data_IF_939706016566
#
_entry.id   IF_939706016566
#
_cell.length_a   1.000
_cell.length_b   1.000
_cell.length_c   1.000
_cell.angle_alpha   90.00
_cell.angle_beta   90.00
_cell.angle_gamma   90.00
#
_symmetry.space_group_name_H-M   'P 1'
#
loop_
_entity.id
_entity.type
_entity.pdbx_description
1 polymer ?
#
# COMPACT_ATOMS: atom_id res chain seq x y z
N UNK A 1 -4.87 19.38 19.36
CA UNK A 1 -5.39 18.70 19.41
C UNK A 1 -5.76 17.29 18.33
N UNK A 2 -5.22 16.18 18.16
CA UNK A 2 -5.52 15.08 17.49
C UNK A 2 -6.57 14.09 17.62
N UNK A 3 -7.80 14.14 17.24
CA UNK A 3 -9.14 13.29 17.56
C UNK A 3 -8.75 11.95 17.19
N UNK A 4 -9.10 10.75 17.88
CA UNK A 4 -8.62 9.57 17.77
C UNK A 4 -9.59 8.65 17.01
N UNK A 5 -9.91 9.54 16.00
CA UNK A 5 -11.52 8.50 15.57
C UNK A 5 -11.44 7.82 14.17
N UNK A 6 -10.06 7.36 13.87
CA UNK A 6 -9.48 6.79 12.46
C UNK A 6 -9.48 5.49 12.70
N UNK A 7 -9.72 4.54 14.37
CA UNK A 7 -9.86 3.20 14.45
C UNK A 7 -11.29 2.78 14.54
N UNK A 8 -12.70 3.34 14.15
CA UNK A 8 -13.45 2.79 14.40
C UNK A 8 -14.55 2.42 13.20
N UNK A 9 -13.77 2.64 12.10
CA UNK A 9 -14.17 2.27 10.57
C UNK A 9 -13.34 0.97 10.21
N UNK A 10 -13.96 -0.26 9.73
CA UNK A 10 -13.69 -1.29 9.32
C UNK A 10 -13.16 -0.89 8.01
N UNK A 11 -11.87 -2.12 7.28
CA UNK A 11 -11.44 -1.85 6.45
C UNK A 11 -12.39 -2.05 5.07
N UNK A 12 -13.38 -2.81 5.08
CA UNK A 12 -14.00 -3.38 4.12
C UNK A 12 -14.92 -1.49 3.87
N UNK A 13 -15.65 -1.23 4.99
CA UNK A 13 -16.17 0.31 4.74
C UNK A 13 -15.10 1.13 4.21
N UNK A 14 -13.99 1.32 4.88
CA UNK A 14 -13.03 2.37 4.51
C UNK A 14 -12.55 2.16 2.76
N UNK A 15 -12.75 0.69 2.11
CA UNK A 15 -12.22 0.51 0.86
C UNK A 15 -13.76 0.68 0.30
N UNK A 16 -14.99 0.83 0.50
CA UNK A 16 -16.10 0.94 -0.23
C UNK A 16 -16.25 2.54 -0.42
N UNK A 17 -15.39 3.04 0.72
CA UNK A 17 -15.60 4.86 0.39
C UNK A 17 -14.53 4.93 -0.83
N UNK A 18 -13.02 4.33 -0.97
CA UNK A 18 -12.39 4.42 -1.39
C UNK A 18 -12.57 4.28 -3.01
N UNK A 19 -13.66 3.23 -3.17
CA UNK A 19 -14.03 2.90 -4.23
C UNK A 19 -15.25 4.08 -4.85
N UNK A 20 -15.48 4.89 -4.44
CA UNK A 20 -16.45 6.23 -4.45
C UNK A 20 -15.26 7.73 -4.92
N UNK A 21 -14.42 7.50 -4.82
CA UNK A 21 -12.54 8.02 -5.07
C UNK A 21 -12.96 9.32 -3.27
N UNK A 22 -13.26 8.63 -2.75
CA UNK A 22 -13.62 9.93 -1.20
C UNK A 22 -11.81 9.81 -0.90
N UNK A 23 -11.27 10.93 -0.80
CA UNK A 23 -9.99 11.67 -0.35
C UNK A 23 -9.70 11.21 1.15
N UNK A 24 -10.68 11.73 2.18
CA UNK A 24 -10.40 11.21 3.25
C UNK A 24 -10.36 10.09 3.51
N UNK A 25 -11.25 9.12 2.75
CA UNK A 25 -11.12 7.39 2.79
C UNK A 25 -10.01 7.30 2.46
N UNK A 26 -9.28 7.49 1.53
CA UNK A 26 -7.53 7.19 0.76
C UNK A 26 -6.58 7.69 2.09
N UNK A 27 -6.89 9.03 2.42
CA UNK A 27 -6.03 9.67 3.46
C UNK A 27 -5.59 8.75 4.72
N UNK A 28 -7.13 8.30 5.24
CA UNK A 28 -7.37 7.42 6.14
C UNK A 28 -6.73 6.37 6.37
N UNK A 29 -7.03 5.21 5.23
CA UNK A 29 -6.21 4.04 4.45
C UNK A 29 -4.30 4.17 4.61
N UNK A 30 -3.87 5.42 3.82
CA UNK A 30 -2.54 5.32 4.05
C UNK A 30 -2.36 5.44 5.00
N UNK A 31 -2.52 6.60 6.66
CA UNK A 31 -2.58 6.54 7.64
C UNK A 31 -2.30 5.32 8.44
N UNK A 32 -3.41 4.19 7.69
CA UNK A 32 -3.45 3.05 8.65
C UNK A 32 -2.57 2.31 8.64
N UNK A 33 -2.15 2.37 7.26
CA UNK A 33 -1.10 1.16 6.91
C UNK A 33 0.49 1.39 6.74
N UNK A 34 0.56 2.60 6.61
CA UNK A 34 1.72 3.11 6.21
C UNK A 34 3.04 2.60 6.73
N UNK A 35 2.81 2.24 8.58
CA UNK A 35 3.69 1.71 9.33
C UNK A 35 4.43 0.57 8.53
N UNK A 36 2.95 0.07 8.80
CA UNK A 36 3.08 -1.64 8.02
C UNK A 36 3.73 -2.35 7.04
N UNK A 37 3.32 -0.86 5.97
CA UNK A 37 3.85 -1.39 4.23
C UNK A 37 5.18 -1.15 4.56
N UNK A 38 5.71 0.37 5.01
CA UNK A 38 7.19 1.09 5.34
C UNK A 38 8.17 -0.68 6.01
N UNK A 39 7.68 -1.11 7.07
CA UNK A 39 8.45 -1.77 7.48
C UNK A 39 8.48 -3.01 6.80
N UNK A 40 6.98 -3.58 6.13
CA UNK A 40 7.86 -4.42 4.76
C UNK A 40 8.53 -4.24 3.69
N UNK A 41 8.53 -3.07 3.13
CA UNK A 41 9.52 -2.91 2.12
C UNK A 41 10.77 -2.54 2.81
N UNK A 42 11.34 -2.19 3.95
CA UNK A 42 12.20 -1.41 4.38
C UNK A 42 13.11 -3.03 4.66
N UNK A 43 12.66 -4.19 4.49
CA UNK A 43 13.21 -5.78 4.83
C UNK A 43 14.18 -5.08 3.80
N UNK A 44 13.84 -5.34 2.68
CA UNK A 44 14.21 -5.94 1.25
C UNK A 44 15.20 -4.25 0.55
N UNK A 45 15.12 -3.31 0.82
CA UNK A 45 15.21 -1.85 0.86
C UNK A 45 16.01 -1.04 1.79
N UNK A 46 16.93 -0.50 1.96
CA UNK A 46 18.04 -0.14 3.13
C UNK A 46 17.79 1.36 2.76
N UNK A 47 17.49 2.14 1.88
CA UNK A 47 17.02 3.38 1.28
C UNK A 47 15.64 3.92 1.99
N UNK A 48 15.44 4.97 2.44
CA UNK A 48 14.20 5.13 3.39
C UNK A 48 13.55 6.11 2.72
N UNK A 49 14.38 7.00 1.10
CA UNK A 49 13.86 7.46 0.24
C UNK A 49 13.36 6.96 -0.84
N UNK A 50 13.88 5.58 -1.18
CA UNK A 50 13.12 4.87 -1.80
C UNK A 50 12.59 3.84 -1.56
N UNK A 51 12.16 3.63 -0.20
CA UNK A 51 10.91 2.54 0.30
C UNK A 51 9.42 3.68 0.12
N UNK A 52 9.75 4.82 0.59
CA UNK A 52 8.95 6.07 0.63
C UNK A 52 8.20 6.13 -0.69
N UNK A 53 8.90 6.14 -1.28
CA UNK A 53 8.43 6.36 -3.20
C UNK A 53 7.94 5.11 -3.87
N UNK A 54 8.17 3.88 -2.92
CA UNK A 54 7.61 3.00 -3.60
C UNK A 54 6.13 2.43 -2.44
N UNK A 55 6.19 3.16 -1.57
CA UNK A 55 4.93 3.36 -0.69
C UNK A 55 3.92 4.32 -1.61
N UNK A 56 4.66 5.38 -1.91
CA UNK A 56 3.14 6.18 -3.01
C UNK A 56 3.36 5.51 -4.14
N UNK A 57 3.46 4.75 -4.49
CA UNK A 57 3.16 3.82 -6.01
C UNK A 57 2.01 3.40 -5.52
N UNK A 58 2.72 2.66 -4.61
CA UNK A 58 1.25 1.39 -4.03
C UNK A 58 0.34 2.17 -3.46
N UNK A 59 0.20 3.06 -3.14
CA UNK A 59 -0.98 3.85 -2.68
C UNK A 59 -1.79 4.47 -4.01
N UNK A 60 -1.04 4.50 -4.80
CA UNK A 60 -1.40 5.03 -5.77
C UNK A 60 -2.27 4.23 -6.84
N UNK A 61 -1.68 2.95 -6.66
CA UNK A 61 -1.87 2.04 -7.63
C UNK A 61 -3.55 1.69 -6.68
N UNK A 62 -3.55 1.23 -5.42
CA UNK A 62 -4.31 1.03 -4.70
C UNK A 62 -5.42 1.53 -4.77
N UNK A 63 -5.03 3.23 -5.10
CA UNK A 63 -6.63 4.01 -5.18
C UNK A 63 -7.19 3.59 -6.58
N UNK A 64 -6.62 3.75 -7.51
CA UNK A 64 -6.59 2.82 -9.24
C UNK A 64 -7.44 1.91 -8.58
N UNK A 65 -7.12 0.60 -8.26
CA UNK A 65 -7.89 -0.38 -8.20
C UNK A 65 -8.63 -0.34 -7.55
N UNK A 66 -9.09 0.85 -6.59
CA UNK A 66 -10.44 0.83 -5.87
C UNK A 66 -11.59 1.10 -6.91
N UNK A 67 -11.26 2.21 -7.31
CA UNK A 67 -11.78 3.20 -8.16
C UNK A 67 -12.44 2.03 -9.60
N UNK A 68 -11.63 1.59 -9.52
CA UNK A 68 -11.90 0.53 -11.10
C UNK A 68 -13.00 -1.14 -10.73
N UNK A 69 -12.90 -0.63 -9.12
CA UNK A 69 -14.08 -1.97 -8.60
C UNK A 69 -13.49 -3.09 -8.38
N UNK A 70 -12.52 -2.56 -7.14
CA UNK A 70 -11.92 -3.67 -6.66
C UNK A 70 -12.88 -4.72 -6.26
N UNK A 71 -12.89 -6.06 -5.95
CA UNK A 71 -13.79 -7.14 -5.53
C UNK A 71 -13.15 -7.85 -4.80
N UNK A 72 -11.76 -7.64 -4.68
CA UNK A 72 -11.11 -8.65 -3.94
C UNK A 72 -11.79 -8.99 -2.56
N UNK A 73 -12.52 -10.60 -2.45
CA UNK A 73 -12.73 -10.46 -0.37
C UNK A 73 -12.14 -11.26 0.27
N UNK A 74 -10.80 -9.99 1.39
CA UNK A 74 -10.30 -11.02 2.13
C UNK A 74 -9.62 -9.17 2.85
N UNK A 75 -8.53 -10.10 3.40
CA UNK A 75 -7.37 -9.01 4.36
C UNK A 75 -6.63 -8.04 3.53
N UNK A 76 -7.43 -6.96 3.17
CA UNK A 76 -7.17 -5.70 3.19
C UNK A 76 -5.46 -5.38 2.77
N UNK A 77 -4.34 -5.29 3.90
CA UNK A 77 -3.64 -5.64 4.37
C UNK A 77 -2.45 -6.80 2.82
N UNK A 78 -2.98 -7.80 3.34
CA UNK A 78 -2.49 -8.22 2.72
C UNK A 78 -2.73 -8.04 0.68
N UNK A 79 -3.44 -7.72 0.58
CA UNK A 79 -4.24 -7.20 -0.63
C UNK A 79 -2.91 -5.83 -1.28
N UNK A 80 -2.83 -5.05 -0.31
CA UNK A 80 -2.15 -3.76 -0.17
C UNK A 80 -0.38 -4.48 -0.19
N UNK A 81 0.19 -4.95 0.77
CA UNK A 81 1.61 -6.02 0.35
C UNK A 81 1.58 -6.76 -0.69
N UNK A 82 1.03 -7.28 -1.73
CA UNK A 82 0.91 -8.08 -2.74
C UNK A 82 1.20 -6.44 -3.70
N UNK A 83 0.59 -5.87 -3.84
CA UNK A 83 0.74 -4.40 -5.05
C UNK A 83 2.07 -4.05 -4.49
N UNK A 84 2.40 -3.77 -3.35
CA UNK A 84 4.19 -3.21 -2.37
C UNK A 84 5.09 -4.43 -3.40
N UNK A 85 4.65 -5.25 -3.32
CA UNK A 85 5.77 -6.62 -3.69
C UNK A 85 5.85 -6.28 -4.93
N UNK A 86 4.83 -5.87 -6.02
CA UNK A 86 4.85 -5.68 -7.49
C UNK A 86 5.72 -4.60 -7.51
N UNK A 87 5.28 -3.41 -7.00
CA UNK A 87 5.88 -2.35 -6.98
C UNK A 87 7.41 -1.95 -7.11
N UNK A 88 8.11 -2.90 -5.44
CA UNK A 88 9.49 -2.74 -5.48
C UNK A 88 10.10 -4.12 -6.32
N UNK A 89 9.43 -5.24 -7.04
CA UNK A 89 9.81 -6.18 -7.94
C UNK A 89 9.93 -5.04 -9.28
N UNK A 90 9.01 -4.68 -9.83
CA UNK A 90 9.11 -3.90 -10.92
C UNK A 90 10.66 -2.33 -10.86
N UNK A 91 10.49 -1.82 -9.78
CA UNK A 91 11.41 -0.79 -9.21
C UNK A 91 12.95 -1.77 -9.44
N UNK A 92 12.96 -2.86 -8.73
CA UNK A 92 14.41 -3.32 -8.65
C UNK A 92 14.85 -3.81 -10.26
N UNK A 93 13.52 -4.65 -11.18
CA UNK A 93 13.94 -5.43 -12.52
C UNK A 93 14.19 -4.13 -13.54
N UNK A 94 14.18 -2.85 -13.17
CA UNK A 94 14.00 -1.84 -14.31
C UNK A 94 15.89 -1.11 -13.66
N UNK A 95 16.39 -1.49 -12.62
CA UNK A 95 17.26 -1.16 -12.52
C UNK A 95 18.74 -1.93 -12.55
N UNK A 96 18.18 -3.59 -13.57
CA UNK A 96 19.27 -4.53 -13.17
C UNK A 96 19.95 -4.73 -12.10
N UNK A 97 19.11 -4.44 -10.67
CA UNK A 97 19.56 -5.05 -9.67
C UNK A 97 19.09 -6.64 -10.04
N UNK A 98 19.78 -7.53 -9.91
CA UNK A 98 19.19 -8.74 -8.97
C UNK A 98 18.83 -8.85 -8.10
N UNK A 99 17.43 -8.68 -7.63
CA UNK A 99 17.08 -8.82 -6.53
C UNK A 99 17.30 -10.53 -6.16
N UNK A 100 18.24 -10.68 -5.05
CA UNK A 100 18.26 -11.95 -4.27
C UNK A 100 17.04 -12.23 -3.87
N UNK A 101 15.81 -12.28 -4.57
CA UNK A 101 14.69 -12.22 -4.08
C UNK A 101 13.71 -13.71 -4.24
N UNK A 102 14.75 -14.39 -5.14
CA UNK A 102 14.36 -15.52 -5.89
C UNK A 102 14.91 -17.31 -5.71
N UNK A 103 15.58 -16.99 -4.30
CA UNK A 103 16.67 -17.59 -4.12
C UNK A 103 16.10 -18.31 -2.65
N UNK A 104 14.79 -18.49 -2.37
CA UNK A 104 13.90 -18.85 -1.18
C UNK A 104 13.46 -19.86 -1.28
#
# INVERSE_FOLDING_TARGET
>A
MKQPFGFLISDDTLMASCQQNDRKAQELLYKRYFDRIFLYIKRYIKDDAMVCSIINDTFLSVYKAAVSGYKERGNVEGWIKKIAFNKMYDHFRKEKQVIKFLEL
#
